data_IF_911885527833
#
_entry.id   IF_911885527833
#
_cell.length_a   1.000
_cell.length_b   1.000
_cell.length_c   1.000
_cell.angle_alpha   90.00
_cell.angle_beta   90.00
_cell.angle_gamma   90.00
#
_symmetry.space_group_name_H-M   'P 1'
#
loop_
_entity.id
_entity.type
_entity.pdbx_description
1 polymer ?
#
# COMPACT_ATOMS: atom_id res chain seq x y z
N UNK A 1 18.13 47.45 49.36
CA UNK A 1 18.87 46.48 50.33
C UNK A 1 17.70 45.83 51.33
N UNK A 2 17.72 44.82 51.58
CA UNK A 2 18.68 43.29 51.37
C UNK A 2 18.04 42.31 50.68
N UNK A 3 18.68 41.40 49.98
CA UNK A 3 18.83 40.37 49.17
C UNK A 3 18.72 38.73 50.18
N UNK A 4 17.51 38.11 49.44
CA UNK A 4 17.97 36.44 49.44
C UNK A 4 16.93 35.90 48.73
N UNK A 5 16.93 34.58 48.69
CA UNK A 5 17.58 33.96 47.99
C UNK A 5 16.45 32.52 47.02
N UNK A 6 16.95 32.30 46.10
CA UNK A 6 15.97 30.86 45.33
C UNK A 6 16.56 29.59 46.08
N UNK A 7 15.09 28.56 45.68
CA UNK A 7 16.30 27.55 44.43
C UNK A 7 14.81 27.39 44.00
N UNK A 8 14.44 27.71 41.97
CA UNK A 8 14.35 26.61 41.44
C UNK A 8 14.02 24.71 41.55
N UNK A 9 13.39 24.31 40.11
CA UNK A 9 12.46 23.47 39.88
C UNK A 9 12.02 23.20 39.15
N UNK A 10 12.35 22.47 37.78
CA UNK A 10 12.23 22.17 36.71
C UNK A 10 10.67 21.79 36.46
N UNK A 11 9.81 21.97 35.63
CA UNK A 11 8.91 21.17 34.80
C UNK A 11 9.23 21.82 33.76
N UNK A 12 9.42 20.42 33.09
CA UNK A 12 9.64 20.51 31.47
C UNK A 12 7.95 20.60 30.77
N UNK A 13 7.63 21.55 30.25
CA UNK A 13 6.69 21.31 29.21
C UNK A 13 7.10 20.61 28.01
N UNK A 14 6.60 19.50 27.47
CA UNK A 14 7.04 19.14 26.27
C UNK A 14 6.35 19.86 25.00
N UNK A 15 6.79 21.11 24.51
CA UNK A 15 6.57 21.70 22.86
C UNK A 15 6.11 20.93 22.10
N UNK A 16 4.81 21.37 21.68
CA UNK A 16 4.57 20.43 20.60
C UNK A 16 5.44 20.57 19.17
N UNK A 17 6.25 19.40 18.43
CA UNK A 17 7.28 19.81 17.22
C UNK A 17 6.70 20.73 16.17
N UNK A 18 7.01 21.53 15.89
CA UNK A 18 6.69 22.29 14.75
C UNK A 18 6.52 21.67 13.18
N UNK A 19 5.48 21.78 12.54
CA UNK A 19 6.22 20.98 11.13
C UNK A 19 6.60 22.02 10.25
N UNK A 20 7.70 21.33 9.51
CA UNK A 20 8.28 22.41 8.31
C UNK A 20 7.11 22.78 7.25
N UNK A 21 7.00 24.04 7.32
CA UNK A 21 6.08 24.47 6.20
C UNK A 21 7.86 25.02 5.49
N UNK A 22 6.86 24.55 4.17
CA UNK A 22 8.19 24.91 2.65
C UNK A 22 7.29 25.68 2.10
N UNK A 23 7.35 27.56 2.12
CA UNK A 23 6.23 27.82 0.81
C UNK A 23 7.52 28.58 0.39
N UNK A 24 7.30 28.03 -1.23
CA UNK A 24 7.84 28.81 -2.10
C UNK A 24 6.79 29.31 -3.11
N UNK A 25 7.65 30.31 -3.51
CA UNK A 25 6.94 30.93 -5.17
C UNK A 25 7.52 30.31 -6.51
N UNK A 26 7.11 30.31 -7.48
CA UNK A 26 7.23 29.45 -8.41
C UNK A 26 8.31 30.24 -9.75
N UNK A 27 9.00 29.09 -10.24
CA UNK A 27 9.73 30.24 -11.10
C UNK A 27 9.39 28.69 -13.10
N UNK A 28 8.93 29.42 -13.84
CA UNK A 28 9.44 29.10 -15.30
C UNK A 28 8.75 27.89 -16.30
N UNK A 29 7.87 28.30 -17.35
CA UNK A 29 8.03 27.72 -18.54
C UNK A 29 7.10 26.34 -18.44
N UNK A 30 6.02 25.88 -20.07
CA UNK A 30 5.54 25.02 -19.90
C UNK A 30 6.31 23.18 -19.81
N UNK A 31 6.57 23.09 -18.72
CA UNK A 31 6.99 21.50 -18.36
C UNK A 31 5.84 20.99 -18.45
N UNK A 32 5.61 19.78 -18.56
CA UNK A 32 4.53 18.98 -18.06
C UNK A 32 4.10 18.80 -16.37
N UNK A 33 3.49 19.37 -15.87
CA UNK A 33 3.31 19.39 -14.67
C UNK A 33 3.57 18.22 -13.84
N UNK A 34 3.67 16.94 -14.43
CA UNK A 34 4.07 15.45 -13.85
C UNK A 34 4.88 15.50 -15.42
N UNK A 35 6.48 14.64 -15.22
CA UNK A 35 7.46 14.59 -15.21
C UNK A 35 7.33 12.73 -16.43
N UNK A 36 7.17 12.47 -17.64
CA UNK A 36 6.71 10.81 -18.05
C UNK A 36 7.60 10.39 -18.44
N UNK A 37 9.03 10.73 -18.87
CA UNK A 37 10.19 10.61 -19.86
C UNK A 37 10.31 9.14 -18.81
N UNK A 38 10.25 8.89 -17.25
CA UNK A 38 11.19 7.52 -16.69
C UNK A 38 10.03 7.30 -15.50
N UNK A 39 10.18 5.98 -14.97
CA UNK A 39 9.46 5.72 -13.70
C UNK A 39 9.82 6.69 -12.49
N UNK A 40 11.08 7.02 -12.47
CA UNK A 40 12.06 7.96 -11.65
C UNK A 40 11.48 9.63 -11.93
N UNK A 41 11.46 10.02 -13.13
CA UNK A 41 11.00 11.35 -13.10
C UNK A 41 9.49 11.42 -12.61
N UNK A 42 8.58 10.33 -13.10
CA UNK A 42 7.19 10.58 -12.60
C UNK A 42 7.27 10.88 -11.09
N UNK A 43 7.98 9.65 -10.69
CA UNK A 43 7.72 9.78 -8.97
C UNK A 43 8.64 10.91 -8.50
N UNK A 44 9.81 11.33 -8.57
CA UNK A 44 10.32 13.09 -8.59
C UNK A 44 9.54 14.19 -9.03
N UNK A 45 8.77 14.22 -9.86
CA UNK A 45 8.04 15.05 -9.89
C UNK A 45 6.57 15.16 -9.17
N UNK A 46 5.70 14.16 -8.99
CA UNK A 46 4.57 13.80 -7.89
C UNK A 46 5.10 14.64 -6.88
N UNK A 47 6.51 13.93 -6.10
CA UNK A 47 6.44 14.35 -4.84
C UNK A 47 7.18 16.03 -4.73
N UNK A 48 7.56 16.27 -5.48
CA UNK A 48 8.19 17.78 -5.85
C UNK A 48 7.69 18.79 -4.72
N UNK A 49 8.36 19.55 -4.13
CA UNK A 49 9.75 19.67 -4.40
C UNK A 49 10.91 18.62 -3.33
N UNK A 50 10.47 17.39 -2.45
CA UNK A 50 10.72 17.03 -2.19
C UNK A 50 11.85 15.83 -2.50
N UNK A 51 13.04 15.57 -2.27
CA UNK A 51 13.74 14.53 -3.53
C UNK A 51 13.57 13.59 -2.98
N UNK A 52 13.69 12.45 -4.09
CA UNK A 52 13.54 11.00 -3.57
C UNK A 52 14.36 10.13 -2.05
N UNK A 53 15.20 10.79 -2.21
CA UNK A 53 16.62 10.03 -1.50
C UNK A 53 16.16 10.61 -0.44
N UNK A 54 15.62 11.92 0.27
CA UNK A 54 14.91 12.16 1.46
C UNK A 54 13.53 11.32 1.58
N UNK A 55 12.73 11.21 0.69
CA UNK A 55 11.79 10.57 1.02
C UNK A 55 11.57 9.36 1.53
N UNK A 56 12.77 8.56 0.99
CA UNK A 56 13.18 6.74 1.13
C UNK A 56 13.35 6.97 2.08
N UNK A 57 14.56 7.93 2.87
CA UNK A 57 15.31 7.60 3.95
C UNK A 57 14.91 8.43 5.16
N UNK A 58 13.51 9.27 4.85
CA UNK A 58 13.18 10.35 6.11
C UNK A 58 11.54 9.65 6.04
N UNK A 59 10.96 9.52 5.42
CA UNK A 59 9.34 9.16 5.23
C UNK A 59 8.55 7.96 4.91
N UNK A 60 9.59 7.09 3.94
CA UNK A 60 8.66 5.80 3.46
C UNK A 60 8.85 4.87 4.25
N UNK A 61 7.81 4.32 5.20
CA UNK A 61 7.40 3.08 6.15
C UNK A 61 7.88 3.66 7.80
N UNK A 62 7.82 4.94 7.75
CA UNK A 62 8.36 6.32 8.60
C UNK A 62 7.19 7.22 9.35
N UNK A 63 6.88 8.14 8.53
CA UNK A 63 6.03 8.88 8.89
C UNK A 63 5.35 9.64 8.02
N UNK A 64 4.30 10.66 8.17
CA UNK A 64 3.07 11.25 7.24
C UNK A 64 3.98 12.39 6.73
N UNK A 65 3.97 12.59 5.26
CA UNK A 65 4.07 13.66 4.32
C UNK A 65 3.50 14.95 3.81
N UNK A 66 3.21 15.86 4.42
CA UNK A 66 2.05 16.22 3.57
C UNK A 66 3.22 17.76 3.27
N UNK A 67 2.31 17.96 1.59
CA UNK A 67 3.04 18.87 0.78
C UNK A 67 2.03 19.73 -0.07
N UNK A 68 1.99 20.73 1.18
CA UNK A 68 0.73 21.73 0.26
C UNK A 68 1.15 22.88 -0.66
N UNK A 69 0.81 22.89 -1.77
CA UNK A 69 0.77 23.93 -2.54
C UNK A 69 0.02 24.90 -2.75
N UNK A 70 0.68 26.09 -3.48
CA UNK A 70 -0.20 27.22 -4.19
C UNK A 70 0.00 27.28 -5.60
N UNK A 71 0.33 26.32 -6.14
CA UNK A 71 0.29 26.49 -8.13
C UNK A 71 -1.03 26.02 -8.53
N UNK A 72 -1.60 26.84 -9.56
CA UNK A 72 -2.84 27.00 -10.01
C UNK A 72 -2.93 25.89 -11.37
N UNK A 73 -1.74 25.46 -11.81
CA UNK A 73 -1.52 24.90 -13.15
C UNK A 73 -1.65 23.22 -12.80
N UNK A 74 -0.55 22.63 -11.26
CA UNK A 74 -0.87 21.96 -10.78
C UNK A 74 -2.44 21.61 -10.36
N UNK A 75 -2.74 22.26 -9.25
CA UNK A 75 -4.24 22.09 -9.08
C UNK A 75 -5.34 21.99 -10.29
N UNK A 76 -4.79 22.44 -11.25
CA UNK A 76 -5.72 22.36 -12.34
C UNK A 76 -5.72 20.85 -12.92
N UNK A 77 -3.86 20.72 -13.14
CA UNK A 77 -3.92 19.32 -13.51
C UNK A 77 -4.46 18.31 -12.82
N UNK A 78 -4.54 18.52 -11.39
CA UNK A 78 -4.87 17.33 -10.12
C UNK A 78 -6.61 17.23 -10.33
N UNK A 79 -7.42 18.30 -10.58
CA UNK A 79 -8.55 18.54 -11.05
C UNK A 79 -9.21 17.72 -12.32
N UNK A 80 -7.87 17.45 -13.03
CA UNK A 80 -8.16 16.73 -14.54
C UNK A 80 -8.56 14.96 -14.33
N UNK A 81 -7.72 14.73 -13.63
CA UNK A 81 -7.37 13.22 -12.96
C UNK A 81 -8.65 12.37 -12.92
N UNK A 82 -9.77 12.97 -12.03
CA UNK A 82 -11.20 12.30 -12.26
C UNK A 82 -11.85 13.45 -11.31
N UNK A 83 -13.41 13.62 -11.83
CA UNK A 83 -13.78 14.70 -11.38
C UNK A 83 -15.34 13.71 -11.35
N UNK A 84 -16.06 14.43 -10.37
CA UNK A 84 -17.81 14.23 -9.92
C UNK A 84 -18.49 14.11 -10.81
N UNK A 85 -18.34 14.52 -11.74
CA UNK A 85 -18.81 15.09 -12.86
C UNK A 85 -18.84 13.83 -14.08
N UNK A 86 -17.73 13.42 -14.10
CA UNK A 86 -17.47 11.83 -15.07
C UNK A 86 -18.19 10.45 -14.47
N UNK A 87 -18.69 11.22 -13.38
CA UNK A 87 -19.80 9.58 -12.56
C UNK A 87 -20.65 9.09 -13.67
N UNK A 88 -21.12 10.47 -14.45
CA UNK A 88 -22.58 10.46 -14.89
C UNK A 88 -21.82 9.60 -16.45
N UNK A 89 -21.18 9.86 -17.04
CA UNK A 89 -20.51 8.88 -18.06
C UNK A 89 -19.88 7.33 -17.57
N UNK A 90 -19.05 7.40 -16.56
CA UNK A 90 -18.86 6.03 -16.48
C UNK A 90 -20.17 5.54 -15.87
N UNK A 91 -21.18 5.78 -14.97
CA UNK A 91 -22.23 4.75 -14.78
C UNK A 91 -23.12 4.84 -16.26
N UNK A 92 -22.77 4.99 -17.52
CA UNK A 92 -23.25 4.40 -18.62
C UNK A 92 -22.84 3.33 -19.46
N UNK A 93 -21.54 2.97 -18.51
CA UNK A 93 -20.80 2.12 -19.23
C UNK A 93 -21.11 0.51 -18.64
N UNK A 94 -21.75 0.95 -17.60
CA UNK A 94 -22.12 -0.28 -16.83
C UNK A 94 -21.35 -0.38 -15.58
N UNK A 95 -21.68 0.17 -14.93
CA UNK A 95 -20.95 -0.04 -13.20
C UNK A 95 -21.66 -0.62 -12.16
N UNK A 96 -21.05 -1.62 -11.16
CA UNK A 96 -22.05 -2.19 -10.42
C UNK A 96 -21.73 -1.66 -8.72
N UNK A 97 -22.65 -1.61 -8.21
CA UNK A 97 -22.06 -1.73 -6.41
C UNK A 97 -20.77 -2.85 -6.13
N UNK A 98 -20.50 -2.40 -5.00
CA UNK A 98 -19.58 -3.63 -4.34
C UNK A 98 -18.14 -3.78 -5.39
N UNK A 99 -18.63 -3.70 -6.57
CA UNK A 99 -17.21 -4.08 -7.58
C UNK A 99 -16.58 -2.83 -7.97
N UNK A 100 -16.80 -2.17 -8.35
CA UNK A 100 -16.97 -0.60 -8.76
C UNK A 100 -17.16 0.66 -8.23
N UNK A 101 -18.39 0.87 -7.29
CA UNK A 101 -18.77 1.89 -6.77
C UNK A 101 -18.93 1.20 -5.33
N UNK A 102 -18.75 1.70 -4.23
CA UNK A 102 -19.30 1.80 -3.16
C UNK A 102 -19.61 3.29 -2.52
N UNK A 103 -21.09 3.22 -1.82
CA UNK A 103 -21.86 4.15 -1.28
C UNK A 103 -21.52 4.17 0.54
N UNK A 104 -21.18 5.14 0.96
CA UNK A 104 -20.56 4.92 2.38
C UNK A 104 -21.13 6.26 3.38
N UNK A 105 -21.26 5.94 4.33
CA UNK A 105 -21.43 7.04 5.34
C UNK A 105 -20.85 6.98 6.79
N UNK A 106 -20.61 7.63 7.45
CA UNK A 106 -20.01 7.49 8.95
C UNK A 106 -20.68 8.06 9.98
N UNK A 107 -21.84 7.32 10.64
CA UNK A 107 -22.58 6.91 11.34
C UNK A 107 -22.25 6.59 13.02
N UNK A 108 -21.82 7.77 14.36
CA UNK A 108 -21.76 7.39 15.36
C UNK A 108 -20.44 6.46 15.07
N UNK A 109 -19.47 6.85 14.72
CA UNK A 109 -18.07 6.33 14.55
C UNK A 109 -17.95 4.80 13.58
N UNK A 110 -18.95 4.52 12.96
CA UNK A 110 -19.31 3.69 12.43
C UNK A 110 -18.87 3.50 10.93
N UNK A 111 -19.43 2.69 10.02
CA UNK A 111 -19.07 2.92 8.35
C UNK A 111 -20.83 2.09 8.19
N UNK A 112 -21.14 2.86 7.75
CA UNK A 112 -22.73 2.20 7.05
C UNK A 112 -22.75 2.30 5.44
N UNK A 113 -22.67 1.35 5.29
CA UNK A 113 -22.69 1.15 3.87
C UNK A 113 -24.40 1.02 2.76
N UNK A 114 -24.48 1.72 1.93
CA UNK A 114 -25.81 2.17 1.04
C UNK A 114 -25.75 1.61 -0.11
N UNK A 115 -24.78 0.82 -0.42
CA UNK A 115 -25.01 0.18 -1.36
C UNK A 115 -26.04 -0.87 -1.87
N UNK A 116 -26.70 -0.79 -3.26
CA UNK A 116 -27.75 -1.40 -3.71
C UNK A 116 -27.60 -2.71 -4.47
N UNK A 117 -27.94 -3.53 -5.02
CA UNK A 117 -27.73 -4.37 -5.39
C UNK A 117 -27.41 -4.09 -7.04
N UNK A 118 -26.60 -5.20 -7.64
CA UNK A 118 -26.51 -4.55 -8.94
C UNK A 118 -26.12 -3.61 -9.89
N UNK A 119 -26.81 -2.84 -10.76
CA UNK A 119 -25.46 -2.20 -11.29
C UNK A 119 -26.16 -0.73 -11.00
N UNK A 120 -25.39 0.08 -11.09
CA UNK A 120 -24.97 1.40 -10.34
C UNK A 120 -25.33 2.21 -11.50
N UNK A 121 -26.80 3.20 -11.13
CA UNK A 121 -27.52 4.66 -11.70
C UNK A 121 -26.89 6.06 -11.10
N UNK A 122 -26.34 6.80 -12.46
CA UNK A 122 -26.04 7.80 -11.80
C UNK A 122 -26.84 8.74 -11.02
N UNK A 123 -28.46 8.61 -11.33
CA UNK A 123 -29.19 9.49 -10.30
C UNK A 123 -29.46 8.82 -9.30
N UNK A 124 -29.51 7.43 -9.22
CA UNK A 124 -29.54 6.96 -7.68
C UNK A 124 -27.91 7.14 -6.73
N UNK A 125 -26.84 7.47 -7.69
CA UNK A 125 -25.91 7.66 -6.73
C UNK A 125 -25.59 9.40 -5.98
N UNK A 126 -26.37 10.49 -6.93
CA UNK A 126 -26.41 11.56 -7.14
C UNK A 126 -27.81 11.84 -5.77
N UNK A 127 -29.13 11.21 -5.56
CA UNK A 127 -30.03 11.14 -4.87
C UNK A 127 -28.79 10.88 -3.35
N UNK A 128 -27.91 9.99 -3.08
CA UNK A 128 -27.72 9.58 -2.11
C UNK A 128 -25.96 10.55 -1.53
N UNK A 129 -25.85 10.82 -2.60
CA UNK A 129 -25.05 12.15 -2.39
C UNK A 129 -25.74 13.31 -1.71
N UNK A 130 -26.32 14.15 -2.46
CA UNK A 130 -27.05 15.32 -1.78
C UNK A 130 -27.97 14.60 -1.14
N UNK A 131 -28.91 14.04 -0.71
CA UNK A 131 -30.25 13.56 0.06
C UNK A 131 -29.73 12.83 1.62
N UNK A 132 -28.17 11.81 1.38
CA UNK A 132 -28.30 11.30 2.27
C UNK A 132 -26.46 11.80 2.86
N UNK A 133 -25.61 12.32 2.54
CA UNK A 133 -24.55 13.12 2.54
C UNK A 133 -24.30 12.03 2.87
N UNK A 134 -23.96 11.00 1.44
CA UNK A 134 -23.53 10.21 1.30
C UNK A 134 -22.20 10.28 0.76
N UNK A 135 -20.80 9.42 1.13
CA UNK A 135 -19.79 9.72 0.06
C UNK A 135 -19.62 8.04 -0.88
N UNK A 136 -19.27 8.47 -1.81
CA UNK A 136 -18.64 7.85 -3.00
C UNK A 136 -17.26 7.42 -3.16
N UNK A 137 -17.07 5.79 -3.30
CA UNK A 137 -15.91 5.78 -3.49
C UNK A 137 -15.93 4.50 -5.05
N UNK A 138 -15.30 5.19 -5.55
CA UNK A 138 -14.97 4.63 -6.74
C UNK A 138 -13.39 3.70 -6.76
N UNK A 139 -13.39 2.74 -7.35
CA UNK A 139 -12.70 1.49 -7.33
C UNK A 139 -12.03 1.39 -8.72
N UNK A 140 -10.70 1.54 -8.60
CA UNK A 140 -10.10 1.11 -10.24
C UNK A 140 -10.35 2.42 -11.15
N UNK A 141 -9.84 3.36 -10.85
CA UNK A 141 -10.56 4.79 -11.99
C UNK A 141 -9.50 4.48 -13.48
N UNK A 142 -8.31 4.00 -12.86
CA UNK A 142 -7.36 4.06 -14.17
C UNK A 142 -7.82 2.91 -15.13
N UNK A 143 -9.19 1.87 -14.65
CA UNK A 143 -9.51 1.30 -15.74
C UNK A 143 -10.29 2.18 -17.31
N UNK A 144 -10.46 3.52 -16.52
CA UNK A 144 -11.36 4.21 -17.60
C UNK A 144 -10.69 5.88 -17.82
N UNK A 145 -9.74 6.11 -17.03
CA UNK A 145 -9.13 7.47 -16.96
C UNK A 145 -7.48 7.43 -17.69
N UNK A 146 -7.31 7.14 -18.41
CA UNK A 146 -6.12 7.66 -19.35
C UNK A 146 -5.05 7.66 -18.49
N UNK A 147 -5.04 9.18 -17.77
CA UNK A 147 -4.02 9.29 -17.33
C UNK A 147 -3.92 9.56 -16.14
N UNK A 148 -4.77 8.42 -15.39
CA UNK A 148 -4.20 7.75 -13.99
C UNK A 148 -3.72 6.26 -14.27
N UNK A 149 -4.31 5.89 -15.63
CA UNK A 149 -3.17 4.50 -15.69
C UNK A 149 -1.63 5.13 -16.63
N UNK A 150 -1.60 6.08 -17.04
CA UNK A 150 -0.38 6.27 -17.61
C UNK A 150 0.21 6.53 -15.61
N UNK A 151 0.08 7.25 -14.73
CA UNK A 151 0.64 7.75 -13.74
C UNK A 151 0.85 6.35 -12.83
N UNK A 152 -0.20 5.62 -12.92
CA UNK A 152 -0.17 4.26 -11.96
C UNK A 152 1.11 3.12 -12.67
N UNK A 153 1.25 2.99 -13.76
CA UNK A 153 1.54 1.96 -14.34
C UNK A 153 3.41 2.15 -14.39
N UNK A 154 3.66 3.66 -14.34
CA UNK A 154 4.78 4.18 -13.85
C UNK A 154 5.28 4.08 -13.00
N UNK A 155 4.38 4.46 -12.01
CA UNK A 155 4.14 3.97 -10.60
C UNK A 155 4.27 2.07 -10.15
N UNK A 156 3.75 1.95 -11.10
CA UNK A 156 4.64 -0.02 -10.87
C UNK A 156 6.27 -0.32 -11.27
N UNK A 157 6.17 0.78 -12.49
CA UNK A 157 7.84 0.29 -12.70
C UNK A 157 8.98 0.86 -11.76
N UNK A 158 8.49 1.70 -10.89
CA UNK A 158 9.06 2.38 -9.82
C UNK A 158 9.47 1.59 -8.35
N UNK A 159 8.02 1.05 -8.20
CA UNK A 159 8.44 0.21 -6.96
C UNK A 159 8.18 -1.08 -6.92
N UNK A 160 8.21 -1.70 -8.40
CA UNK A 160 8.30 -3.07 -7.86
C UNK A 160 6.67 -3.49 -7.95
N UNK A 161 5.78 -3.03 -7.89
CA UNK A 161 4.67 -3.89 -6.65
C UNK A 161 3.52 -3.50 -7.21
N UNK A 162 2.13 -3.68 -7.68
CA UNK A 162 1.10 -3.35 -8.28
C UNK A 162 0.89 -2.24 -7.17
N UNK A 163 0.19 -1.09 -8.57
CA UNK A 163 -0.38 0.11 -7.67
C UNK A 163 -1.62 0.21 -8.31
N UNK A 164 -2.84 0.80 -7.04
CA UNK A 164 -4.01 0.11 -6.93
C UNK A 164 -4.10 1.92 -7.19
N UNK A 165 -5.41 2.33 -7.30
CA UNK A 165 -6.50 3.83 -6.93
C UNK A 165 -7.94 3.42 -6.54
N UNK A 166 -8.23 4.29 -5.18
CA UNK A 166 -9.84 4.53 -4.94
C UNK A 166 -10.22 6.29 -5.15
N UNK A 167 -10.98 6.52 -5.56
CA UNK A 167 -11.20 8.16 -5.72
C UNK A 167 -12.72 8.05 -4.83
N UNK A 168 -12.36 9.16 -3.57
CA UNK A 168 -13.73 9.32 -2.79
C UNK A 168 -13.85 11.01 -3.13
N UNK A 169 -15.81 11.12 -2.95
CA UNK A 169 -16.45 12.20 -3.14
C UNK A 169 -16.87 12.65 -2.30
N UNK A 170 -16.76 13.45 -1.64
CA UNK A 170 -17.45 13.76 0.28
C UNK A 170 -17.92 14.55 0.28
N UNK A 171 -19.64 14.90 0.11
CA UNK A 171 -20.31 16.16 0.07
C UNK A 171 -19.86 16.86 1.37
N UNK A 172 -20.33 18.16 1.05
CA UNK A 172 -20.01 19.12 1.85
C UNK A 172 -20.70 19.14 3.33
N UNK A 173 -20.10 19.15 4.62
CA UNK A 173 -20.48 19.20 5.91
C UNK A 173 -20.72 17.50 6.07
N UNK A 174 -19.71 16.87 5.90
CA UNK A 174 -20.30 15.33 6.06
C UNK A 174 -18.81 14.55 5.79
N UNK A 175 -18.55 13.20 6.53
CA UNK A 175 -17.55 12.52 7.04
C UNK A 175 -18.32 10.97 6.14
N UNK A 176 -17.43 10.39 5.55
CA UNK A 176 -17.49 8.89 4.40
C UNK A 176 -16.98 8.24 5.75
N UNK A 177 -16.15 7.83 5.97
CA UNK A 177 -15.49 6.68 7.12
C UNK A 177 -15.09 6.95 8.36
N UNK A 178 -15.31 6.21 9.27
CA UNK A 178 -14.73 6.13 10.85
C UNK A 178 -13.55 6.14 10.87
N UNK A 179 -12.64 6.67 11.81
CA UNK A 179 -11.06 6.21 12.09
C UNK A 179 -10.76 5.01 11.38
N UNK A 180 -9.84 5.01 10.61
CA UNK A 180 -9.03 3.52 10.27
C UNK A 180 -7.37 3.24 10.28
N UNK A 181 -7.04 2.36 10.03
CA UNK A 181 -5.71 2.15 8.86
C UNK A 181 -6.09 1.59 8.23
N UNK A 182 -4.89 1.59 7.11
CA UNK A 182 -5.04 0.32 5.97
C UNK A 182 -4.01 -0.20 5.82
N UNK A 183 -3.73 -1.53 5.33
CA UNK A 183 -2.79 -2.43 4.60
C UNK A 183 -1.87 -2.24 3.63
N UNK A 184 -1.55 -0.84 3.33
CA UNK A 184 -0.83 -0.21 2.14
C UNK A 184 -0.30 1.15 2.14
N UNK A 185 0.80 1.09 1.16
CA UNK A 185 1.56 2.34 1.71
C UNK A 185 0.26 3.12 0.40
N UNK A 186 -0.38 4.83 0.91
CA UNK A 186 -0.84 5.78 -0.08
C UNK A 186 -0.66 6.83 -0.39
N UNK A 187 -0.44 7.40 -1.56
CA UNK A 187 -0.55 8.30 -2.10
C UNK A 187 -1.46 9.42 -2.37
N UNK A 188 -2.00 10.35 -1.59
CA UNK A 188 -3.36 10.68 -2.17
C UNK A 188 -3.03 12.33 -2.68
N UNK A 189 -3.90 12.67 -3.28
CA UNK A 189 -3.96 13.57 -4.41
C UNK A 189 -5.25 14.43 -4.53
N UNK A 190 -4.95 15.44 -3.69
CA UNK A 190 -6.75 16.68 -3.61
C UNK A 190 -7.16 16.72 -4.98
N UNK A 191 -7.86 16.28 -5.61
CA UNK A 191 -8.51 16.90 -6.90
C UNK A 191 -9.73 18.25 -7.00
N UNK A 192 -10.59 18.05 -5.96
CA UNK A 192 -11.60 19.31 -6.39
C UNK A 192 -12.26 19.49 -4.82
N UNK A 193 -12.32 20.93 -4.01
CA UNK A 193 -12.66 21.45 -3.00
C UNK A 193 -11.63 21.47 -1.69
N UNK A 194 -12.11 21.28 -0.69
CA UNK A 194 -11.37 20.83 0.43
C UNK A 194 -11.56 19.70 1.02
N UNK A 195 -10.70 19.03 1.92
CA UNK A 195 -10.98 18.05 3.35
C UNK A 195 -10.08 18.42 4.43
N UNK A 196 -11.22 18.25 5.79
CA UNK A 196 -9.84 18.07 6.86
C UNK A 196 -9.44 17.15 7.16
N UNK A 197 -8.42 16.64 7.15
CA UNK A 197 -7.53 15.20 7.61
C UNK A 197 -7.46 15.13 9.15
N UNK A 198 -7.42 14.03 10.17
CA UNK A 198 -6.76 14.26 10.88
C UNK A 198 -5.67 12.61 11.18
N UNK A 199 -4.60 12.71 11.43
CA UNK A 199 -3.92 11.52 11.48
C UNK A 199 -3.41 11.41 12.88
N UNK A 200 -2.93 10.14 13.18
CA UNK A 200 -2.91 9.70 13.91
C UNK A 200 -1.65 8.91 14.21
N UNK A 201 -1.03 7.93 15.64
CA UNK A 201 0.11 7.37 16.02
C UNK A 201 -0.70 5.83 15.36
N UNK A 202 -0.06 4.95 14.63
CA UNK A 202 -0.39 3.46 14.27
C UNK A 202 -0.59 2.65 15.45
N UNK A 203 -1.57 2.48 16.00
CA UNK A 203 -2.00 1.26 16.95
C UNK A 203 -1.34 -0.40 16.90
N UNK A 204 -0.72 -0.47 15.54
CA UNK A 204 -0.23 -1.36 14.71
C UNK A 204 0.28 -0.77 13.65
N UNK A 205 1.76 -0.86 14.15
CA UNK A 205 2.64 -0.10 12.62
C UNK A 205 3.12 -0.73 11.62
N UNK A 206 3.41 -0.65 10.99
CA UNK A 206 3.25 -1.16 9.36
C UNK A 206 1.98 -2.17 9.11
N UNK A 207 1.19 -2.15 9.77
CA UNK A 207 -0.16 -3.18 9.65
C UNK A 207 0.14 -3.64 8.09
N UNK A 208 -0.34 -5.10 8.21
CA UNK A 208 -0.89 -5.36 7.04
C UNK A 208 -2.22 -6.13 6.73
N UNK A 209 -3.14 -5.76 7.88
CA UNK A 209 -4.39 -5.88 7.96
C UNK A 209 -5.23 -4.42 7.95
N UNK A 210 -6.46 -4.30 7.46
CA UNK A 210 -7.18 -3.63 7.51
C UNK A 210 -7.78 -3.25 9.01
N UNK A 211 -8.11 -2.58 9.04
CA UNK A 211 -8.56 -2.04 10.73
C UNK A 211 -9.65 -1.11 10.91
N UNK A 212 -10.76 -0.64 11.25
CA UNK A 212 -11.67 0.38 11.76
C UNK A 212 -10.80 0.41 13.28
N UNK A 213 -10.87 1.88 14.35
CA UNK A 213 -10.35 1.98 15.48
C UNK A 213 -11.30 3.03 15.76
N UNK A 214 -11.75 3.03 17.44
CA UNK A 214 -12.82 3.73 18.13
C UNK A 214 -12.15 4.67 18.71
N UNK A 215 -12.65 6.38 18.20
CA UNK A 215 -12.38 7.38 18.51
C UNK A 215 -11.57 7.73 20.20
N UNK A 216 -12.23 6.87 20.95
CA UNK A 216 -11.73 6.56 22.48
C UNK A 216 -10.72 6.10 22.59
N UNK A 217 -9.84 5.31 21.87
CA UNK A 217 -8.87 4.69 21.87
C UNK A 217 -7.40 4.97 20.55
N UNK A 218 -7.70 6.12 19.69
CA UNK A 218 -6.88 6.66 18.75
C UNK A 218 -5.95 7.50 19.63
N UNK A 219 -5.97 7.94 20.54
CA UNK A 219 -5.63 10.06 21.24
C UNK A 219 -6.12 10.75 20.36
N UNK A 220 -4.72 11.58 20.90
CA UNK A 220 -5.09 13.19 19.65
C UNK A 220 -4.52 12.90 18.82
N UNK A 221 -4.32 13.69 17.37
CA UNK A 221 -4.15 14.03 16.39
C UNK A 221 -2.45 14.43 16.30
N UNK A 222 -1.81 13.42 15.50
CA UNK A 222 -0.38 13.79 15.23
C UNK A 222 -0.15 14.89 14.26
N UNK A 223 -0.71 14.67 13.80
CA UNK A 223 -1.36 15.85 12.35
C UNK A 223 -2.65 16.48 12.07
N UNK A 224 -2.91 17.80 11.63
CA UNK A 224 -4.49 18.28 11.59
C UNK A 224 -4.10 19.13 10.41
N UNK A 225 -5.03 19.02 9.44
CA UNK A 225 -4.83 19.94 8.14
C UNK A 225 -5.69 19.36 7.35
N UNK A 226 -6.22 21.23 6.66
CA UNK A 226 -6.83 21.18 5.32
C UNK A 226 -6.07 20.96 3.93
N UNK A 227 -6.34 19.94 3.24
CA UNK A 227 -5.78 19.56 2.10
C UNK A 227 -7.06 20.11 0.91
N UNK A 228 -6.15 21.50 0.32
CA UNK A 228 -6.69 21.58 -1.45
C UNK A 228 -6.55 21.35 -2.88
N UNK A 229 -7.31 21.45 -3.52
CA UNK A 229 -6.90 20.86 -4.80
C UNK A 229 -4.93 21.33 -5.24
N UNK A 230 -4.43 20.54 -5.89
CA UNK A 230 -3.08 20.10 -5.91
C UNK A 230 -1.95 20.05 -4.88
N UNK A 231 -2.78 19.38 -3.70
CA UNK A 231 -1.76 19.13 -2.34
C UNK A 231 -1.76 17.77 -2.73
N UNK A 232 -0.51 17.49 -2.03
CA UNK A 232 -0.43 15.87 -2.11
C UNK A 232 0.20 14.91 -0.35
N UNK A 233 -0.26 14.45 -0.21
CA UNK A 233 -0.30 13.75 1.29
C UNK A 233 0.06 12.08 0.90
N UNK A 234 1.26 11.54 2.08
CA UNK A 234 1.66 10.39 1.95
C UNK A 234 1.77 10.15 3.19
N UNK A 235 1.09 8.66 3.72
CA UNK A 235 1.36 7.97 4.89
C UNK A 235 2.01 6.73 4.74
N UNK A 236 2.35 5.70 5.44
CA UNK A 236 2.64 4.12 5.59
C UNK A 236 1.34 3.92 6.31
N UNK A 237 1.56 2.63 5.84
CA UNK A 237 0.14 1.74 6.37
C UNK A 237 0.24 1.65 7.83
N UNK A 238 -0.91 1.03 8.58
CA UNK A 238 -1.33 1.26 10.20
C UNK A 238 -1.08 2.23 10.54
N UNK A 239 -1.12 3.55 9.92
CA UNK A 239 -1.16 5.04 10.07
C UNK A 239 -2.82 5.31 10.24
N UNK A 240 -3.30 5.28 11.16
CA UNK A 240 -4.99 5.70 11.13
C UNK A 240 -4.90 7.42 10.87
N UNK A 241 -6.32 6.91 10.38
CA UNK A 241 -6.04 8.45 9.84
C UNK A 241 -8.32 8.64 9.80
N UNK A 242 -8.84 10.04 9.36
CA UNK A 242 -9.91 10.24 9.41
C UNK A 242 -10.28 11.20 8.80
N UNK A 243 -10.87 11.64 7.76
CA UNK A 243 -11.45 12.94 7.00
C UNK A 243 -12.58 13.35 6.85
N UNK A 244 -13.10 14.60 6.83
CA UNK A 244 -14.68 15.08 6.45
C UNK A 244 -14.39 16.29 5.83
N UNK A 245 -15.14 16.39 5.05
CA UNK A 245 -15.98 17.64 4.29
C UNK A 245 -16.37 18.87 4.99
N UNK A 246 -15.43 20.11 5.10
CA UNK A 246 -16.12 21.24 5.85
C UNK A 246 -17.35 21.87 5.35
N UNK A 247 -18.11 22.08 6.05
CA UNK A 247 -19.26 22.45 5.55
C UNK A 247 -19.30 24.06 4.30
N UNK A 248 -20.25 24.79 4.01
CA UNK A 248 -19.57 25.73 3.12
C UNK A 248 -19.13 25.97 1.55
N UNK A 249 -18.40 24.55 1.39
CA UNK A 249 -17.92 23.80 0.31
C UNK A 249 -19.19 23.24 -1.13
N UNK A 250 -18.77 22.95 -1.71
CA UNK A 250 -19.89 22.03 -2.76
C UNK A 250 -19.50 20.50 -2.11
N UNK A 251 -18.29 20.37 -2.00
CA UNK A 251 -18.24 18.66 -2.11
C UNK A 251 -16.76 18.88 -2.14
N UNK A 252 -15.76 17.35 -1.91
CA UNK A 252 -14.55 16.91 -1.84
C UNK A 252 -14.30 15.66 -2.54
N UNK A 253 -13.02 15.75 -3.39
CA UNK A 253 -12.69 14.85 -4.35
C UNK A 253 -11.25 14.41 -4.22
N UNK A 254 -10.95 13.31 -4.01
CA UNK A 254 -9.55 12.87 -3.98
C UNK A 254 -9.35 11.16 -4.33
N UNK A 255 -8.09 11.27 -5.37
CA UNK A 255 -7.65 9.87 -5.00
C UNK A 255 -6.22 9.77 -4.11
N UNK A 256 -6.63 8.46 -3.81
CA UNK A 256 -5.61 7.32 -3.07
C UNK A 256 -5.33 6.40 -3.84
N UNK A 257 -3.64 6.94 -4.30
CA UNK A 257 -3.07 5.85 -5.04
C UNK A 257 -2.58 5.06 -3.98
N UNK A 258 -2.10 3.70 -4.22
CA UNK A 258 -1.76 2.70 -2.86
C UNK A 258 -1.08 1.53 -3.74
N UNK A 259 0.17 1.00 -2.70
CA UNK A 259 1.11 0.25 -3.23
C UNK A 259 1.34 -0.51 -2.25
N UNK A 260 2.33 -1.69 -2.26
CA UNK A 260 3.14 -2.46 -1.28
C UNK A 260 2.25 -3.10 0.03
N UNK A 261 1.25 -3.64 -0.80
CA UNK A 261 -0.22 -4.45 0.09
C UNK A 261 1.09 -5.98 0.22
N UNK A 262 1.13 -6.31 1.10
CA UNK A 262 2.02 -7.69 0.94
C UNK A 262 3.50 -8.03 0.53
N UNK A 263 3.53 -6.77 0.47
CA UNK A 263 5.08 -7.03 -0.01
C UNK A 263 6.46 -6.48 1.29
N UNK A 264 6.56 -6.98 2.35
CA UNK A 264 7.26 -7.38 3.31
C UNK A 264 8.37 -8.27 3.46
N UNK A 265 8.90 -8.00 4.06
CA UNK A 265 10.33 -9.45 3.97
C UNK A 265 9.93 -10.49 4.59
N UNK A 266 8.96 -10.59 5.63
CA UNK A 266 8.37 -12.07 5.69
C UNK A 266 7.55 -12.36 4.33
N UNK A 267 6.67 -12.01 3.68
CA UNK A 267 6.13 -12.44 2.71
C UNK A 267 7.17 -13.10 1.23
N UNK A 268 8.13 -11.87 1.26
CA UNK A 268 9.24 -12.40 0.69
C UNK A 268 10.59 -13.86 0.97
N UNK A 269 10.13 -13.70 2.73
CA UNK A 269 11.06 -14.89 3.44
C UNK A 269 10.12 -16.57 3.07
N UNK A 270 8.82 -16.06 3.54
CA UNK A 270 7.64 -17.04 3.30
C UNK A 270 8.02 -17.78 1.39
N UNK A 271 7.66 -16.92 0.37
CA UNK A 271 7.90 -17.29 -0.75
C UNK A 271 9.23 -17.87 -1.12
N UNK A 272 10.24 -17.39 -1.28
CA UNK A 272 11.56 -17.93 -1.17
C UNK A 272 11.93 -19.37 -0.31
N UNK A 273 11.70 -19.28 1.05
CA UNK A 273 11.67 -20.95 1.61
C UNK A 273 10.55 -21.67 1.01
N UNK A 274 9.55 -21.71 0.72
CA UNK A 274 8.89 -22.79 -0.14
C UNK A 274 10.00 -22.85 -1.47
N UNK A 275 9.86 -22.07 -2.43
CA UNK A 275 10.86 -22.25 -3.20
C UNK A 275 12.37 -23.51 -3.12
N UNK A 276 12.93 -22.46 -2.21
CA UNK A 276 13.98 -23.71 -1.57
C UNK A 276 13.89 -24.90 -1.20
N UNK A 277 12.76 -25.02 -0.41
CA UNK A 277 12.43 -26.42 0.16
C UNK A 277 12.13 -27.68 -0.70
N UNK A 278 11.40 -27.19 -1.53
CA UNK A 278 10.70 -27.82 -2.41
C UNK A 278 11.92 -28.14 -3.81
N UNK A 279 12.25 -26.67 -4.50
CA UNK A 279 13.97 -26.98 -5.21
C UNK A 279 14.71 -28.37 -4.53
N UNK A 280 15.26 -28.12 -3.76
CA UNK A 280 16.34 -28.78 -2.44
C UNK A 280 15.47 -30.26 -2.74
N UNK A 281 14.47 -30.50 -2.22
CA UNK A 281 13.65 -31.40 -2.47
C UNK A 281 13.82 -32.57 -3.69
N UNK A 282 13.91 -31.68 -4.60
CA UNK A 282 14.21 -32.68 -6.01
C UNK A 282 15.71 -33.84 -5.75
N UNK A 283 16.92 -33.15 -4.90
CA UNK A 283 17.81 -33.62 -5.36
C UNK A 283 18.02 -34.26 -3.90
N UNK A 284 17.52 -33.58 -2.51
CA UNK A 284 17.68 -34.75 -1.08
C UNK A 284 16.59 -35.53 -0.71
N UNK A 285 17.06 -36.74 -0.39
CA UNK A 285 15.93 -37.54 0.06
C UNK A 285 15.46 -37.30 1.51
N UNK A 286 16.79 -36.40 2.24
CA UNK A 286 16.04 -35.70 3.52
C UNK A 286 14.93 -35.04 3.83
N UNK A 287 15.00 -34.09 2.84
CA UNK A 287 13.57 -33.41 2.59
C UNK A 287 12.51 -33.25 2.11
N UNK A 288 12.51 -34.91 1.37
CA UNK A 288 11.05 -35.63 0.61
C UNK A 288 10.94 -37.16 2.24
N UNK A 289 11.59 -37.08 2.96
CA UNK A 289 11.36 -37.90 4.21
C UNK A 289 9.99 -37.21 4.72
N UNK A 290 9.29 -38.52 5.55
CA UNK A 290 7.70 -38.28 5.87
C UNK A 290 8.36 -38.10 7.77
N UNK A 291 7.62 -37.15 8.12
CA UNK A 291 7.67 -36.93 9.62
C UNK A 291 7.50 -38.05 10.45
N UNK A 292 7.70 -38.26 11.57
CA UNK A 292 7.45 -39.34 12.22
C UNK A 292 6.30 -39.79 12.47
N UNK A 293 5.18 -41.10 12.48
CA UNK A 293 3.83 -41.11 13.00
C UNK A 293 3.63 -40.76 14.34
N UNK A 294 2.12 -40.02 14.43
CA UNK A 294 1.74 -38.86 15.89
C UNK A 294 2.56 -38.35 16.04
N UNK A 295 3.54 -37.12 14.89
CA UNK A 295 4.22 -35.92 15.51
C UNK A 295 3.12 -34.97 16.01
N UNK A 296 1.89 -34.77 15.01
CA UNK A 296 1.17 -33.69 15.34
C UNK A 296 0.38 -34.32 16.36
N UNK A 297 -0.02 -35.79 16.85
CA UNK A 297 -0.58 -35.99 17.71
C UNK A 297 -0.04 -35.55 19.27
N UNK A 298 1.11 -35.13 19.81
CA UNK A 298 1.79 -34.75 20.19
C UNK A 298 1.18 -33.53 21.28
N UNK A 299 0.65 -33.89 22.46
CA UNK A 299 0.22 -32.59 23.50
C UNK A 299 1.27 -31.84 24.01
N UNK A 300 1.12 -30.55 23.77
CA UNK A 300 2.69 -30.14 24.59
C UNK A 300 2.11 -30.01 25.98
N UNK A 301 2.96 -31.08 26.84
CA UNK A 301 2.02 -30.56 28.04
C UNK A 301 3.44 -30.76 28.70
N UNK A 302 3.53 -29.22 28.51
CA UNK A 302 4.79 -27.98 28.53
C UNK A 302 4.73 -27.45 27.78
N UNK A 303 4.94 -25.96 28.04
CA UNK A 303 5.30 -24.67 27.20
C UNK A 303 6.98 -25.32 26.11
N UNK A 304 7.16 -24.77 25.55
CA UNK A 304 8.65 -25.01 24.67
C UNK A 304 9.58 -24.88 25.25
N UNK A 305 9.74 -26.23 25.82
CA UNK A 305 10.85 -26.88 26.38
C UNK A 305 12.35 -27.02 25.46
N UNK A 306 13.53 -26.45 25.78
CA UNK A 306 14.55 -26.74 24.96
C UNK A 306 14.78 -27.95 23.81
N UNK A 307 15.25 -27.58 22.76
CA UNK A 307 14.88 -28.68 21.18
C UNK A 307 16.39 -28.92 21.73
N UNK A 308 16.80 -30.11 22.50
CA UNK A 308 18.27 -30.81 21.91
C UNK A 308 18.50 -31.25 20.78
N UNK A 309 19.24 -30.78 20.33
CA UNK A 309 20.07 -31.84 18.75
C UNK A 309 20.02 -33.12 19.30
N UNK A 310 19.10 -34.41 18.66
CA UNK A 310 20.31 -35.33 18.59
C UNK A 310 21.40 -35.69 18.83
N UNK A 311 22.79 -36.73 19.06
CA UNK A 311 23.83 -36.62 18.78
C UNK A 311 23.54 -37.59 17.78
N UNK A 312 24.58 -37.58 16.45
CA UNK A 312 24.95 -38.04 15.44
C UNK A 312 25.20 -39.88 15.75
N UNK A 313 24.00 -40.64 16.06
CA UNK A 313 24.55 -41.81 16.38
C UNK A 313 24.60 -43.07 14.76
N UNK A 314 25.41 -42.98 14.60
CA UNK A 314 26.27 -44.31 13.53
C UNK A 314 25.18 -44.50 12.61
N UNK A 315 25.63 -44.22 11.75
CA UNK A 315 25.26 -45.29 10.04
C UNK A 315 25.80 -46.52 10.64
N UNK A 316 25.20 -47.40 10.61
CA UNK A 316 25.11 -49.27 10.80
C UNK A 316 25.73 -49.50 9.45
N UNK A 317 26.88 -49.94 9.26
CA UNK A 317 27.43 -50.65 8.42
C UNK A 317 26.53 -52.03 7.44
N UNK A 318 25.80 -51.96 6.50
CA UNK A 318 25.85 -53.52 6.36
C UNK A 318 27.03 -54.02 5.72
N UNK A 319 27.34 -55.21 6.34
CA UNK A 319 28.27 -56.24 5.85
C UNK A 319 28.66 -56.67 4.49
N UNK A 320 29.75 -56.21 3.69
CA UNK A 320 30.34 -56.50 2.41
C UNK A 320 31.71 -56.77 2.44
N UNK A 321 32.45 -58.27 2.56
CA UNK A 321 33.71 -58.22 2.51
C UNK A 321 34.61 -57.55 1.23
N UNK A 322 35.97 -57.48 1.79
CA UNK A 322 36.96 -56.79 1.13
C UNK A 322 36.73 -57.20 -0.11
N UNK A 323 37.27 -56.53 -1.40
CA UNK A 323 37.80 -56.63 -2.47
C UNK A 323 38.66 -55.43 -2.77
N UNK A 324 39.79 -56.38 -2.93
CA UNK A 324 41.26 -55.28 -3.66
C UNK A 324 41.20 -54.69 -4.94
N UNK A 325 40.93 -53.48 -5.13
CA UNK A 325 41.11 -53.11 -6.13
C UNK A 325 42.20 -51.61 -5.56
N UNK A 326 43.35 -51.54 -6.73
CA UNK A 326 44.64 -50.31 -6.20
C UNK A 326 44.01 -48.93 -7.34
N UNK A 327 44.16 -47.94 -6.77
CA UNK A 327 43.53 -46.55 -7.73
C UNK A 327 44.89 -46.38 -8.82
N UNK A 328 43.75 -46.21 -9.78
CA UNK A 328 43.92 -45.88 -11.65
C UNK A 328 43.84 -44.57 -11.73
N UNK A 329 45.35 -43.57 -11.30
CA UNK A 329 45.05 -42.42 -11.55
C UNK A 329 44.58 -42.13 -13.41
N UNK A 330 44.16 -40.90 -13.44
CA UNK A 330 43.97 -40.93 -15.44
C UNK A 330 43.16 -39.22 -15.09
N UNK A 331 44.06 -38.07 -15.23
CA UNK A 331 44.50 -37.65 -16.38
C UNK A 331 43.22 -36.27 -15.90
N UNK A 332 43.42 -35.03 -15.07
CA UNK A 332 42.98 -33.66 -15.90
C UNK A 332 42.86 -33.64 -17.62
N UNK A 333 42.29 -32.73 -18.08
CA UNK A 333 42.68 -32.03 -19.21
C UNK A 333 40.89 -30.79 -18.71
N UNK A 334 41.30 -30.07 -19.32
CA UNK A 334 40.57 -28.17 -19.13
C UNK A 334 39.38 -28.19 -19.96
N UNK A 335 38.01 -27.60 -19.21
CA UNK A 335 37.35 -26.79 -19.95
C UNK A 335 35.97 -27.11 -19.82
N UNK A 336 35.42 -25.86 -18.84
CA UNK A 336 34.32 -25.88 -18.71
C UNK A 336 33.85 -24.05 -18.54
N UNK A 337 33.85 -23.06 -19.46
CA UNK A 337 33.61 -21.94 -19.07
C UNK A 337 31.71 -21.83 -18.38
N UNK A 338 32.03 -21.46 -17.32
CA UNK A 338 30.37 -21.45 -16.39
C UNK A 338 29.98 -20.16 -17.43
N UNK A 339 29.01 -20.79 -18.29
CA UNK A 339 28.06 -20.15 -19.10
C UNK A 339 26.93 -19.79 -17.77
N UNK A 340 26.90 -18.75 -17.21
CA UNK A 340 25.44 -18.03 -16.58
C UNK A 340 24.27 -18.07 -17.37
N UNK A 341 23.81 -19.37 -17.22
CA UNK A 341 22.68 -19.34 -18.00
C UNK A 341 21.88 -19.21 -16.98
N UNK A 342 20.83 -18.46 -17.22
CA UNK A 342 19.07 -18.08 -17.45
C UNK A 342 18.82 -18.18 -15.99
N UNK A 343 18.75 -17.05 -15.14
CA UNK A 343 17.87 -16.73 -13.95
C UNK A 343 16.71 -16.03 -14.99
N UNK A 344 15.74 -17.12 -15.09
CA UNK A 344 14.35 -17.21 -16.19
C UNK A 344 13.67 -16.16 -14.96
N UNK A 345 13.51 -14.73 -14.90
CA UNK A 345 11.99 -14.09 -13.95
C UNK A 345 10.89 -15.22 -14.00
N UNK A 346 11.76 -15.60 -12.15
CA UNK A 346 10.34 -16.19 -11.89
C UNK A 346 8.90 -14.63 -12.01
N UNK A 347 8.14 -15.00 -12.65
CA UNK A 347 7.20 -14.29 -12.53
C UNK A 347 6.81 -13.97 -10.82
N UNK A 348 6.36 -12.87 -9.91
CA UNK A 348 6.21 -13.07 -9.17
C UNK A 348 5.08 -13.45 -8.90
N UNK A 349 4.22 -14.22 -7.58
CA UNK A 349 3.86 -15.50 -7.14
C UNK A 349 2.56 -14.19 -7.77
N UNK A 350 0.96 -15.01 -7.94
CA UNK A 350 -0.15 -13.85 -8.12
C UNK A 350 -0.19 -13.11 -6.90
N UNK A 351 -0.12 -12.04 -6.87
CA UNK A 351 -0.61 -11.01 -6.16
C UNK A 351 -1.48 -10.57 -6.32
N UNK A 352 -2.78 -10.85 -6.32
CA UNK A 352 -4.25 -10.43 -6.94
C UNK A 352 -4.07 -9.22 -5.21
N UNK A 353 -5.23 -7.65 -6.02
CA UNK A 353 -5.65 -7.11 -5.11
C UNK A 353 -6.72 -7.45 -3.89
N UNK A 354 -5.96 -7.74 -2.76
CA UNK A 354 -7.44 -8.11 -2.16
C UNK A 354 -8.56 -6.91 -2.10
N UNK A 355 -8.88 -6.99 -1.99
CA UNK A 355 -10.53 -5.78 -2.88
C UNK A 355 -10.91 -4.98 -0.60
N UNK A 356 -10.22 -5.91 0.27
CA UNK A 356 -10.65 -5.51 1.76
C UNK A 356 -10.23 -4.08 1.64
N UNK A 357 -8.71 -3.91 1.11
CA UNK A 357 -7.69 -2.83 0.94
C UNK A 357 -8.69 -1.65 0.67
N UNK A 358 -8.04 -0.45 1.74
CA UNK A 358 -8.64 1.12 1.42
C UNK A 358 -10.20 1.38 1.95
N UNK A 359 -10.68 0.01 3.03
CA UNK A 359 -12.05 0.64 4.02
C UNK A 359 -13.06 -0.21 3.44
N UNK A 360 -12.82 -1.87 2.37
CA UNK A 360 -13.49 -2.54 1.65
C UNK A 360 -14.33 -3.45 2.60
N UNK A 361 -15.44 -2.80 3.59
CA UNK A 361 -16.28 -4.13 4.46
C UNK A 361 -16.93 -4.47 3.46
N UNK A 362 -16.76 -5.14 2.20
CA UNK A 362 -17.99 -5.96 1.59
C UNK A 362 -17.30 -7.44 1.26
N UNK A 363 -17.79 -8.30 1.84
CA UNK A 363 -18.00 -9.99 1.99
C UNK A 363 -18.10 -10.57 0.13
N UNK A 364 -17.24 -10.31 -1.07
CA UNK A 364 -17.21 -10.78 -1.77
C UNK A 364 -15.97 -10.94 -2.59
N UNK A 365 -15.61 -12.53 -2.45
CA UNK A 365 -14.57 -12.55 -3.13
C UNK A 365 -14.56 -12.51 -4.92
N UNK A 366 -13.48 -11.74 -5.29
CA UNK A 366 -13.50 -11.02 -6.78
C UNK A 366 -11.86 -11.85 -7.22
N UNK A 367 -11.98 -12.96 -8.00
CA UNK A 367 -11.39 -13.23 -9.09
C UNK A 367 -11.02 -12.56 -10.11
N UNK A 368 -9.97 -11.85 -10.71
CA UNK A 368 -9.92 -11.25 -11.44
C UNK A 368 -9.95 -11.94 -13.14
N UNK A 369 -11.15 -11.98 -13.45
CA UNK A 369 -10.57 -12.78 -15.14
C UNK A 369 -9.74 -11.63 -15.98
N UNK A 370 -8.61 -12.73 -16.00
CA UNK A 370 -8.20 -12.60 -16.97
C UNK A 370 -8.62 -12.20 -18.47
N UNK A 371 -8.58 -10.63 -19.02
CA UNK A 371 -9.11 -10.37 -20.83
C UNK A 371 -7.76 -9.81 -21.26
N UNK A 372 -6.87 -10.73 -21.94
CA UNK A 372 -5.69 -10.65 -22.25
C UNK A 372 -5.82 -9.84 -23.34
N UNK A 373 -5.20 -8.45 -22.93
CA UNK A 373 -4.78 -7.16 -24.46
C UNK A 373 -3.30 -7.00 -23.86
N UNK A 374 -2.29 -8.07 -24.17
CA UNK A 374 -1.07 -8.07 -24.57
C UNK A 374 -0.91 -7.17 -25.83
N UNK A 375 -0.47 -5.95 -25.39
CA UNK A 375 0.53 -5.23 -26.85
C UNK A 375 1.62 -4.62 -25.81
N UNK A 376 2.01 -5.83 -26.80
CA UNK A 376 3.80 -5.94 -26.27
C UNK A 376 4.71 -4.24 -26.59
N UNK A 377 5.12 -4.13 -25.08
CA UNK A 377 6.29 -2.82 -25.78
C UNK A 377 6.94 -3.44 -26.69
N UNK A 378 7.32 -2.58 -27.71
CA UNK A 378 8.34 -2.76 -28.72
C UNK A 378 9.55 -1.83 -28.18
N UNK A 379 10.65 -2.44 -28.27
CA UNK A 379 12.03 -1.14 -27.67
C UNK A 379 11.93 -0.44 -28.73
N UNK A 380 12.21 0.93 -28.27
CA UNK A 380 12.59 2.10 -28.94
C UNK A 380 14.65 1.84 -29.32
N UNK A 381 15.25 1.28 -30.91
CA UNK A 381 16.11 1.57 -30.84
C UNK A 381 16.35 3.56 -31.33
#
# INVERSE_FOLDING_TARGET
MPKKAKPTGNGKEEGSVPCKQVKIEAAGGPSSILNFESPSDLFESLISPIKTETFFREFWEKKPLLIQRDDPAVATYYRSLFRLSDLKSLCSRGMYYGRDINVCRCVNGKKKVLNKDGKVHFLQLRKDFDQKRATIQFHQPQRFKDELWRIQEKLECYFGSLVGSNVYITPAGSQGLPPHYDDVEVFILQLEGEKHWCLYHPTVPLAREYSVEAEDRIGRPTHEFTLKPGDFLYFPRGTIHQADTPPGLAHSTHVTISTYQNNSWGDFLLDTMSGLVFDTAKEDLEFRAGIPRQLLLVRSEGGWGEWQPRPAEAVVPLGGTPGSFLPQESSLSPGLTAELGGLQRRVVPHVTWDPKSLGCCADSPLSICHGGSSRRCEDAG
#
